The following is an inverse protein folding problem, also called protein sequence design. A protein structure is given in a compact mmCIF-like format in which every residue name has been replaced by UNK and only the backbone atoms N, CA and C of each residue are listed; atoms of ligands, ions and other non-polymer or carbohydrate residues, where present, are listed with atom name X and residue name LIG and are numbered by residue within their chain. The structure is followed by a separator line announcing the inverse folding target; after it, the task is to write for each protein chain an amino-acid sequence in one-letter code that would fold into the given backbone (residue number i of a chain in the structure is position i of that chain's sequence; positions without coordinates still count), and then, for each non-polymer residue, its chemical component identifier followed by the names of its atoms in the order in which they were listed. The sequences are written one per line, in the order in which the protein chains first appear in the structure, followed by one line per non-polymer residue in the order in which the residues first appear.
data_IF_254500472015
#
_entry.id   IF_254500472015
#
_cell.length_a   1.000
_cell.length_b   1.000
_cell.length_c   1.000
_cell.angle_alpha   90.00
_cell.angle_beta   90.00
_cell.angle_gamma   90.00
#
_symmetry.space_group_name_H-M   'P 1'
#
loop_
_entity.id
_entity.type
_entity.pdbx_description
1 polymer ?
#
# COMPACT_ATOMS: atom_id res chain seq x y z
N UNK A 1 3.12 14.47 -19.70
CA UNK A 1 3.63 13.97 -18.27
C UNK A 1 3.13 15.43 -17.68
N UNK A 2 2.61 15.03 -16.19
CA UNK A 2 2.24 16.45 -15.89
C UNK A 2 3.24 16.82 -14.63
N UNK A 3 3.59 18.01 -14.90
CA UNK A 3 4.38 18.75 -14.22
C UNK A 3 3.90 18.81 -12.62
N UNK A 4 4.70 18.01 -11.54
CA UNK A 4 4.28 18.30 -10.20
C UNK A 4 5.13 20.06 -10.26
N UNK A 5 3.95 20.84 -9.01
CA UNK A 5 4.01 22.02 -9.03
C UNK A 5 4.95 22.17 -7.36
N UNK A 6 5.22 21.27 -7.04
CA UNK A 6 6.29 21.18 -5.93
C UNK A 6 6.55 19.69 -5.63
N UNK A 7 8.11 19.61 -5.06
CA UNK A 7 8.78 18.64 -4.90
C UNK A 7 8.58 17.46 -3.31
N UNK A 8 7.98 18.57 -2.31
CA UNK A 8 7.81 17.99 -1.17
C UNK A 8 6.00 19.00 -1.33
N UNK A 9 4.99 18.09 -1.04
CA UNK A 9 3.73 18.52 -0.90
C UNK A 9 3.80 19.11 0.64
N UNK A 10 2.76 20.34 0.87
CA UNK A 10 2.76 20.96 2.54
C UNK A 10 2.52 20.10 3.95
N UNK A 11 1.58 18.87 3.19
CA UNK A 11 1.21 17.94 4.25
C UNK A 11 2.68 17.15 4.63
N UNK A 12 3.66 16.62 3.86
CA UNK A 12 5.04 16.15 4.15
C UNK A 12 5.86 17.27 4.87
N UNK A 13 5.58 18.06 4.89
CA UNK A 13 6.84 19.35 5.79
C UNK A 13 6.76 18.57 7.10
N UNK A 14 5.09 18.17 7.65
CA UNK A 14 5.11 17.99 9.47
C UNK A 14 6.07 16.44 9.92
N UNK A 15 6.25 15.99 8.90
CA UNK A 15 6.72 14.00 9.13
C UNK A 15 7.98 14.22 10.04
N UNK A 16 8.76 15.02 10.19
CA UNK A 16 9.74 15.01 11.37
C UNK A 16 9.22 15.35 12.90
N UNK A 17 7.99 16.04 13.17
CA UNK A 17 7.67 16.40 14.39
C UNK A 17 7.14 15.36 15.26
N UNK A 18 5.77 15.21 14.52
CA UNK A 18 4.86 14.65 15.17
C UNK A 18 4.53 13.07 14.94
N UNK A 19 5.46 12.33 14.08
CA UNK A 19 5.58 11.15 13.24
C UNK A 19 4.42 11.24 12.17
N UNK A 20 4.23 9.86 11.58
CA UNK A 20 3.56 9.47 10.01
C UNK A 20 1.65 9.56 10.48
N UNK A 21 1.59 8.61 11.70
CA UNK A 21 0.09 8.01 12.22
C UNK A 21 -0.64 9.61 12.56
N UNK A 22 0.56 10.53 13.34
CA UNK A 22 -0.30 12.07 13.70
C UNK A 22 -0.52 12.66 12.48
N UNK A 23 0.35 13.28 11.94
CA UNK A 23 0.96 14.56 11.28
C UNK A 23 -0.36 13.44 9.76
N UNK A 24 -0.43 12.77 9.22
CA UNK A 24 -1.09 12.04 7.78
C UNK A 24 -2.36 11.75 8.57
N UNK A 25 -2.26 10.21 9.01
CA UNK A 25 -3.06 9.29 9.53
C UNK A 25 -4.78 9.71 9.85
N UNK A 26 -3.98 10.47 10.93
CA UNK A 26 -5.16 10.90 11.89
C UNK A 26 -6.16 11.71 10.67
N UNK A 27 -5.85 13.14 10.06
CA UNK A 27 -6.27 14.23 9.41
C UNK A 27 -6.96 13.04 8.13
N UNK A 28 -6.48 12.30 7.37
CA UNK A 28 -6.83 12.01 6.55
C UNK A 28 -8.09 10.87 6.61
N UNK A 29 -8.08 10.33 7.95
CA UNK A 29 -9.00 9.39 8.11
C UNK A 29 -10.59 10.42 8.73
N UNK A 30 -10.66 11.68 9.63
CA UNK A 30 -11.47 12.34 10.16
C UNK A 30 -11.72 13.35 9.11
N UNK A 31 -11.27 13.57 8.01
CA UNK A 31 -11.69 14.75 7.42
C UNK A 31 -11.10 14.77 5.32
N UNK A 32 -10.78 13.43 4.95
CA UNK A 32 -10.56 13.52 3.77
C UNK A 32 -10.55 12.16 3.59
N UNK A 33 -11.92 11.55 3.33
CA UNK A 33 -11.64 10.07 3.10
C UNK A 33 -11.56 9.54 1.40
N UNK A 34 -10.99 10.65 0.20
CA UNK A 34 -10.74 10.22 -0.97
C UNK A 34 -9.04 10.18 -0.67
N UNK A 35 -8.56 11.08 0.10
CA UNK A 35 -6.90 10.67 0.06
C UNK A 35 -6.93 9.39 1.24
N UNK A 36 -7.53 9.06 2.70
CA UNK A 36 -7.71 7.91 2.81
C UNK A 36 -7.67 7.08 2.09
N UNK A 37 -8.50 6.49 1.43
CA UNK A 37 -9.14 5.44 0.21
C UNK A 37 -7.79 5.22 -0.62
N UNK A 38 -7.32 6.24 -0.99
CA UNK A 38 -6.09 6.65 -2.32
C UNK A 38 -4.76 5.61 -1.14
N UNK A 39 -4.34 6.09 -0.14
CA UNK A 39 -3.63 5.65 0.69
C UNK A 39 -3.80 4.30 1.56
N UNK A 40 -4.83 4.22 1.93
CA UNK A 40 -5.16 2.98 2.88
C UNK A 40 -6.23 1.31 1.84
N UNK A 41 -6.65 2.12 0.65
CA UNK A 41 -7.22 1.45 -0.19
C UNK A 41 -8.49 0.59 0.22
N UNK A 42 -8.71 1.38 1.05
CA UNK A 42 -10.25 0.90 2.07
C UNK A 42 -11.26 2.10 2.65
N UNK A 43 -12.10 1.74 2.48
CA UNK A 43 -13.38 3.27 3.42
C UNK A 43 -12.85 3.16 4.99
N UNK A 44 -13.28 4.73 5.18
CA UNK A 44 -13.25 4.45 6.65
C UNK A 44 -13.86 3.53 7.43
N UNK A 45 -15.22 2.99 6.97
CA UNK A 45 -16.08 2.19 7.35
C UNK A 45 -15.49 0.70 7.47
N UNK A 46 -14.77 0.37 6.41
CA UNK A 46 -14.17 -1.07 6.43
C UNK A 46 -13.09 -1.06 7.33
N UNK A 47 -12.13 0.39 7.55
CA UNK A 47 -10.92 0.55 8.07
C UNK A 47 -11.91 0.37 9.69
N UNK A 48 -12.84 0.77 9.89
CA UNK A 48 -13.43 0.60 11.86
C UNK A 48 -13.73 -0.61 11.69
N UNK A 49 -14.56 -1.56 10.74
CA UNK A 49 -14.72 -2.98 10.67
C UNK A 49 -13.27 -3.60 11.68
N UNK A 50 -12.42 -3.67 10.35
CA UNK A 50 -11.25 -4.43 10.56
C UNK A 50 -10.71 -4.26 11.81
N UNK A 51 -10.25 -2.92 12.25
CA UNK A 51 -9.83 -2.79 13.58
C UNK A 51 -10.57 -3.47 14.29
N UNK A 52 -11.93 -3.08 14.50
CA UNK A 52 -12.78 -4.38 15.60
C UNK A 52 -12.51 -5.36 15.42
N UNK A 53 -12.44 -6.01 14.54
CA UNK A 53 -12.29 -7.79 14.45
C UNK A 53 -10.40 -7.72 14.66
N UNK A 54 -9.66 -7.04 14.74
CA UNK A 54 -7.92 -6.99 14.90
C UNK A 54 -7.70 -6.64 16.28
N UNK A 55 -8.25 -5.80 17.10
CA UNK A 55 -8.30 -5.17 18.50
C UNK A 55 -8.47 -6.52 19.33
N UNK A 56 -9.34 -7.42 19.60
CA UNK A 56 -8.90 -8.25 20.65
C UNK A 56 -7.61 -8.99 20.04
N UNK A 57 -7.29 -9.45 18.87
CA UNK A 57 -5.69 -10.36 19.03
C UNK A 57 -4.31 -9.28 18.97
N UNK A 58 -5.13 -7.69 19.29
CA UNK A 58 -4.06 -7.11 19.56
C UNK A 58 -3.86 -6.46 21.04
N UNK A 59 -4.75 -6.47 21.43
CA UNK A 59 -4.73 -6.97 23.18
C UNK A 59 -4.88 -7.85 23.62
N UNK A 60 -5.25 -8.85 23.64
CA UNK A 60 -5.48 -10.49 24.02
C UNK A 60 -3.85 -10.98 23.52
N UNK A 61 -3.50 -10.61 22.78
CA UNK A 61 -1.79 -11.36 22.71
C UNK A 61 -1.27 -9.99 23.31
N UNK A 62 -0.57 -10.63 24.78
CA UNK A 62 0.50 -9.71 24.78
C UNK A 62 1.66 -10.16 24.61
N UNK A 63 1.89 -9.26 23.08
CA UNK A 63 2.51 -8.74 22.42
C UNK A 63 4.05 -9.02 23.34
N UNK A 64 5.08 -9.60 22.98
CA UNK A 64 6.09 -9.88 23.91
C UNK A 64 6.53 -7.90 23.83
N UNK A 65 6.98 -7.96 25.29
CA UNK A 65 7.32 -7.05 25.59
C UNK A 65 7.85 -5.47 24.51
N UNK A 66 8.71 -6.37 23.82
CA UNK A 66 9.69 -5.39 22.79
C UNK A 66 8.49 -5.04 21.76
N UNK A 67 7.61 -5.33 21.14
CA UNK A 67 6.22 -4.57 20.60
C UNK A 67 5.47 -3.27 21.55
N UNK A 68 5.25 -3.55 22.82
CA UNK A 68 4.83 -2.18 23.41
C UNK A 68 5.64 -1.08 23.62
N UNK A 69 5.61 -0.14 22.11
CA UNK A 69 5.71 1.28 21.99
C UNK A 69 5.22 1.71 22.63
N UNK A 70 4.67 1.77 24.41
CA UNK A 70 3.45 2.63 24.75
C UNK A 70 4.68 3.56 25.86
N UNK A 71 4.91 4.76 25.80
CA UNK A 71 5.73 5.74 26.43
C UNK A 71 7.39 5.72 26.48
N UNK A 72 7.96 5.06 25.72
CA UNK A 72 8.87 5.02 25.59
C UNK A 72 9.87 6.64 24.74
N UNK A 73 10.31 7.55 25.03
CA UNK A 73 10.82 8.85 24.80
C UNK A 73 11.49 8.24 23.62
N UNK A 74 12.05 7.49 23.30
CA UNK A 74 12.49 6.90 22.05
C UNK A 74 11.70 7.27 20.64
N UNK A 75 12.39 8.82 20.37
CA UNK A 75 11.70 9.37 19.03
C UNK A 75 11.97 7.59 17.50
N UNK A 76 10.77 7.78 17.24
CA UNK A 76 10.38 6.42 16.53
C UNK A 76 11.56 6.65 15.09
N UNK A 77 12.65 5.68 15.12
CA UNK A 77 13.47 5.76 14.41
C UNK A 77 15.07 6.18 15.12
N UNK A 78 15.07 5.95 16.18
CA UNK A 78 16.16 6.23 17.02
C UNK A 78 17.76 4.92 16.64
N UNK A 79 16.63 4.18 16.77
CA UNK A 79 17.41 2.85 16.03
C UNK A 79 18.42 2.70 14.89
N UNK A 80 17.95 4.20 14.19
CA UNK A 80 19.02 4.52 12.82
C UNK A 80 20.15 5.53 13.02
N UNK A 81 19.88 6.15 14.11
CA UNK A 81 20.95 6.97 14.17
C UNK A 81 22.29 6.26 15.33
N UNK A 82 22.26 5.17 15.31
CA UNK A 82 23.28 4.37 16.11
C UNK A 82 23.66 3.13 15.32
N UNK A 83 23.75 3.65 13.99
CA UNK A 83 23.98 2.69 12.25
C UNK A 83 24.81 3.86 11.84
N UNK A 84 26.09 3.33 11.90
CA UNK A 84 27.29 3.96 11.02
C UNK A 84 26.34 3.81 9.41
N UNK A 85 26.74 4.92 8.97
CA UNK A 85 26.03 5.96 7.57
C UNK A 85 26.98 4.47 6.45
N UNK A 86 25.71 3.98 6.60
CA UNK A 86 25.80 2.63 5.46
C UNK A 86 26.40 3.31 4.19
N UNK A 87 27.50 2.33 3.67
CA UNK A 87 28.57 3.00 2.35
C UNK A 87 27.44 3.03 1.59
N UNK A 88 27.71 4.25 0.88
CA UNK A 88 26.74 4.57 -0.61
C UNK A 88 26.97 3.13 -1.49
N UNK A 89 25.83 2.42 -1.29
CA UNK A 89 25.54 1.37 -1.94
C UNK A 89 25.56 1.92 -3.62
N UNK A 90 26.40 2.05 -4.38
CA UNK A 90 26.19 3.20 -5.48
C UNK A 90 24.77 2.58 -6.64
N UNK A 91 24.73 2.13 -7.82
CA UNK A 91 23.44 2.02 -9.00
C UNK A 91 23.22 0.70 -8.44
N UNK A 92 22.35 0.15 -7.18
CA UNK A 92 22.26 -1.22 -7.21
C UNK A 92 20.82 -1.27 -7.74
N UNK A 93 21.18 -2.07 -9.06
CA UNK A 93 20.78 -2.55 -10.04
C UNK A 93 20.19 -2.08 -10.93
N UNK A 94 20.66 -2.09 -12.30
CA UNK A 94 20.30 -1.65 -13.32
C UNK A 94 18.70 -1.77 -13.77
N UNK A 95 18.61 -0.43 -13.89
CA UNK A 95 16.97 -0.20 -14.26
C UNK A 95 16.65 -1.11 -15.70
N UNK A 96 17.33 -1.99 -16.01
CA UNK A 96 16.57 -2.99 -17.07
C UNK A 96 16.27 -3.92 -15.91
N UNK A 97 15.05 -4.36 -16.02
CA UNK A 97 14.49 -5.59 -15.85
C UNK A 97 15.62 -6.88 -17.17
N UNK A 98 15.80 -7.90 -15.99
CA UNK A 98 16.73 -8.76 -16.86
C UNK A 98 15.61 -9.35 -17.66
N UNK A 99 16.35 -9.42 -19.37
CA UNK A 99 15.48 -9.84 -20.39
C UNK A 99 14.63 -11.16 -19.98
N UNK A 100 15.06 -12.03 -19.29
CA UNK A 100 14.67 -12.99 -18.04
C UNK A 100 13.26 -12.86 -17.97
N UNK A 101 13.16 -11.85 -16.86
CA UNK A 101 11.68 -11.85 -16.44
C UNK A 101 10.69 -11.56 -17.26
N UNK A 102 11.09 -10.61 -18.09
CA UNK A 102 9.97 -10.44 -19.33
C UNK A 102 9.68 -11.56 -20.34
N UNK A 103 10.73 -12.68 -20.25
CA UNK A 103 10.70 -14.11 -20.60
C UNK A 103 9.95 -14.27 -19.89
N UNK A 104 9.78 -14.85 -19.20
CA UNK A 104 8.75 -15.22 -18.04
C UNK A 104 7.57 -14.51 -18.07
N UNK A 105 7.51 -13.19 -17.68
CA UNK A 105 6.34 -12.30 -17.92
C UNK A 105 5.66 -13.30 -18.97
N UNK A 106 6.03 -12.93 -20.34
CA UNK A 106 5.47 -13.33 -21.52
C UNK A 106 5.14 -14.86 -21.83
N UNK A 107 6.12 -15.43 -20.73
CA UNK A 107 5.49 -16.77 -21.02
C UNK A 107 4.14 -17.46 -20.14
N UNK A 108 4.27 -16.85 -19.00
CA UNK A 108 3.06 -16.90 -18.20
C UNK A 108 1.69 -16.28 -18.39
N UNK A 109 1.95 -14.94 -19.59
CA UNK A 109 0.56 -14.59 -20.05
C UNK A 109 0.19 -15.54 -21.44
N UNK A 110 0.66 -16.10 -22.14
CA UNK A 110 0.86 -17.36 -23.14
C UNK A 110 -0.29 -18.07 -22.39
N UNK A 111 0.67 -18.49 -21.13
CA UNK A 111 -0.24 -20.03 -20.71
C UNK A 111 -1.29 -19.54 -20.08
N UNK A 112 -2.00 -18.22 -19.34
CA UNK A 112 -2.92 -17.79 -18.86
C UNK A 112 -4.05 -17.45 -19.78
N UNK A 113 -3.52 -17.29 -21.32
CA UNK A 113 -4.53 -16.67 -22.59
C UNK A 113 -4.62 -18.21 -23.39
N UNK A 114 -4.35 -19.02 -22.69
CA UNK A 114 -4.21 -20.81 -23.78
C UNK A 114 -5.56 -21.47 -22.91
N UNK A 115 -6.07 -22.29 -23.83
CA UNK A 115 -7.17 -23.14 -23.11
C UNK A 115 -6.83 -23.80 -21.90
N UNK A 116 -5.35 -23.81 -21.50
CA UNK A 116 -5.32 -24.59 -20.49
C UNK A 116 -4.68 -24.04 -19.43
N UNK A 117 -4.97 -22.68 -19.47
CA UNK A 117 -4.81 -21.78 -18.70
C UNK A 117 -5.86 -20.80 -17.88
N UNK A 118 -6.69 -21.17 -18.80
CA UNK A 118 -8.65 -20.53 -18.51
C UNK A 118 -8.82 -21.37 -17.21
N UNK A 119 -9.59 -20.19 -16.23
CA UNK A 119 -10.14 -20.65 -15.26
C UNK A 119 -11.89 -20.64 -14.93
N UNK A 120 -12.61 -21.45 -15.00
CA UNK A 120 -13.69 -21.22 -15.11
C UNK A 120 -14.57 -20.04 -14.73
N UNK A 121 -14.41 -19.37 -13.35
CA UNK A 121 -14.80 -18.47 -13.21
C UNK A 121 -14.44 -17.17 -13.78
N UNK A 122 -13.62 -17.09 -14.65
CA UNK A 122 -13.29 -15.81 -15.76
C UNK A 122 -13.83 -15.38 -16.81
N UNK A 123 -14.88 -16.25 -17.05
CA UNK A 123 -15.76 -16.60 -18.15
C UNK A 123 -16.96 -15.31 -17.30
N UNK A 124 -17.13 -15.55 -16.38
CA UNK A 124 -18.33 -15.13 -14.98
C UNK A 124 -18.19 -13.32 -15.83
N UNK A 125 -16.75 -13.01 -14.74
CA UNK A 125 -16.31 -12.09 -14.67
C UNK A 125 -16.45 -11.21 -16.01
N UNK A 126 -16.02 -11.25 -17.14
CA UNK A 126 -16.55 -11.06 -18.55
C UNK A 126 -17.90 -10.65 -19.06
N UNK A 127 -19.32 -11.91 -18.15
CA UNK A 127 -20.36 -11.77 -18.69
C UNK A 127 -20.55 -10.99 -17.32
N UNK A 128 -20.26 -10.63 -16.29
CA UNK A 128 -20.68 -9.61 -15.51
C UNK A 128 -20.82 -7.95 -16.09
N UNK A 129 -19.72 -8.13 -16.83
CA UNK A 129 -19.37 -6.61 -17.44
C UNK A 129 -20.30 -6.26 -18.30
N UNK A 130 -20.76 -7.27 -18.65
CA UNK A 130 -22.04 -6.91 -20.32
C UNK A 130 -23.56 -6.65 -20.07
N UNK A 131 -23.65 -6.49 -18.79
CA UNK A 131 -25.42 -5.99 -18.77
C UNK A 131 -25.41 -4.74 -18.90
N UNK A 132 -24.81 -4.39 -20.28
CA UNK A 132 -25.82 -2.96 -20.49
C UNK A 132 -26.49 -2.86 -21.62
N UNK A 133 -27.65 -3.25 -21.86
CA UNK A 133 -28.63 -3.70 -22.97
C UNK A 133 -28.50 -1.99 -23.35
N UNK A 134 -27.77 -1.40 -24.31
CA UNK A 134 -27.96 -0.07 -25.21
C UNK A 134 -29.26 -0.46 -26.32
N UNK A 135 -30.25 -0.05 -25.66
CA UNK A 135 -31.48 -0.17 -26.22
C UNK A 135 -31.59 1.29 -27.34
N UNK A 136 -31.06 1.32 -28.87
CA UNK A 136 -31.24 2.28 -29.61
C UNK A 136 -32.79 2.32 -30.26
N UNK A 137 -33.69 3.58 -29.72
CA UNK A 137 -34.70 3.90 -30.41
C UNK A 137 -33.92 4.73 -31.44
#
# INVERSE_FOLDING_TARGET
RRKRTVKTRPINKRRNTHGFFKAYFLPMKEGDAEQFFKYTRMSVPTFNKLLKLVTPYLLERKLPDTIRFLDSEERQGSWRDDVDPLPSVGRLAANRAQQVIYNIRDSLKSYFLSPAGKIPWQENVLREGRDVQFNYN
#
